data_IF_827511093338
#
_entry.id   IF_827511093338
#
_cell.length_a   1.000
_cell.length_b   1.000
_cell.length_c   1.000
_cell.angle_alpha   90.00
_cell.angle_beta   90.00
_cell.angle_gamma   90.00
#
_symmetry.space_group_name_H-M   'P 1'
#
loop_
_entity.id
_entity.type
_entity.pdbx_description
1 polymer ?
#
# COMPACT_ATOMS: atom_id res chain seq x y z
N UNK A 1 21.69 -20.67 11.89
CA UNK A 1 21.20 -21.59 12.86
C UNK A 1 19.99 -20.41 13.75
N UNK A 2 20.02 -20.37 15.16
CA UNK A 2 19.80 -19.48 15.87
C UNK A 2 19.50 -17.95 16.31
N UNK A 3 20.51 -17.29 15.69
CA UNK A 3 20.60 -16.05 15.66
C UNK A 3 19.72 -15.56 14.07
N UNK A 4 19.60 -16.30 13.62
CA UNK A 4 18.43 -16.05 12.04
C UNK A 4 16.84 -15.85 12.67
N UNK A 5 16.88 -17.14 13.47
CA UNK A 5 15.34 -17.19 13.67
C UNK A 5 15.03 -16.00 14.95
N UNK A 6 15.80 -15.90 15.80
CA UNK A 6 15.48 -15.10 16.66
C UNK A 6 14.74 -13.34 16.22
N UNK A 7 15.57 -12.95 15.13
CA UNK A 7 15.79 -11.75 14.56
C UNK A 7 14.36 -11.90 13.78
N UNK A 8 14.13 -12.96 12.90
CA UNK A 8 12.92 -12.95 12.52
C UNK A 8 11.82 -13.46 13.10
N UNK A 9 11.76 -14.26 13.92
CA UNK A 9 10.36 -14.13 14.80
C UNK A 9 9.94 -12.18 15.26
N UNK A 10 10.93 -11.83 16.02
CA UNK A 10 10.46 -10.57 16.25
C UNK A 10 9.90 -9.20 15.34
N UNK A 11 10.37 -9.79 13.69
CA UNK A 11 9.82 -8.55 12.59
C UNK A 11 8.43 -9.55 12.72
N UNK A 12 7.97 -10.94 12.38
CA UNK A 12 6.71 -11.34 12.33
C UNK A 12 5.91 -10.88 13.43
N UNK A 13 6.06 -10.60 14.77
CA UNK A 13 5.32 -10.16 15.94
C UNK A 13 5.33 -8.54 15.71
N UNK A 14 6.17 -8.33 14.96
CA UNK A 14 5.80 -6.69 14.41
C UNK A 14 5.11 -6.27 13.10
N UNK A 15 5.09 -7.10 12.49
CA UNK A 15 4.17 -6.99 11.04
C UNK A 15 2.99 -7.37 11.65
N UNK A 16 3.09 -8.59 12.35
CA UNK A 16 1.32 -9.05 13.05
C UNK A 16 0.82 -7.87 13.88
N UNK A 17 1.18 -7.12 14.73
CA UNK A 17 0.82 -5.82 15.02
C UNK A 17 0.20 -4.84 14.56
N UNK A 18 1.07 -4.46 13.44
CA UNK A 18 0.59 -3.40 12.17
C UNK A 18 -0.53 -3.71 11.50
N UNK A 19 -0.45 -5.31 11.25
CA UNK A 19 -1.90 -5.76 11.04
C UNK A 19 -3.12 -5.44 11.49
N UNK A 20 -2.73 -5.74 12.92
CA UNK A 20 -3.68 -5.87 13.79
C UNK A 20 -4.64 -4.31 14.19
N UNK A 21 -3.12 -3.91 14.35
CA UNK A 21 -3.63 -2.17 14.16
C UNK A 21 -4.78 -1.66 13.09
N UNK A 22 -3.73 -2.09 12.14
CA UNK A 22 -4.57 -1.66 10.46
C UNK A 22 -6.02 -2.08 10.47
N UNK A 23 -6.19 -3.34 10.63
CA UNK A 23 -7.99 -4.30 10.50
C UNK A 23 -8.53 -3.09 11.88
N UNK A 24 -8.33 -3.11 13.11
CA UNK A 24 -9.01 -1.94 14.09
C UNK A 24 -9.12 -0.84 13.22
N UNK A 25 -8.50 0.12 12.51
CA UNK A 25 -8.51 1.46 12.47
C UNK A 25 -9.71 1.36 10.59
N UNK A 26 -9.53 -0.04 9.80
CA UNK A 26 -10.66 -0.20 9.14
C UNK A 26 -11.64 -0.70 9.63
N UNK A 27 -12.10 -1.41 10.61
CA UNK A 27 -13.30 -1.40 10.95
C UNK A 27 -13.64 -0.34 11.97
N UNK A 28 -13.15 0.47 12.29
CA UNK A 28 -13.32 1.98 13.26
C UNK A 28 -13.61 2.69 12.34
N UNK A 29 -13.21 2.98 10.76
CA UNK A 29 -13.51 3.77 9.79
C UNK A 29 -15.09 3.66 9.50
N UNK A 30 -16.43 4.45 9.88
CA UNK A 30 -17.42 4.08 9.07
C UNK A 30 -17.49 4.32 7.37
N UNK A 31 -18.01 3.65 6.86
CA UNK A 31 -17.64 3.27 5.60
C UNK A 31 -18.14 4.72 4.72
N UNK A 32 -18.60 5.79 5.23
CA UNK A 32 -19.85 6.71 4.45
C UNK A 32 -18.78 7.65 3.77
N UNK A 33 -17.84 7.71 3.72
CA UNK A 33 -17.05 8.75 3.16
C UNK A 33 -15.54 8.61 2.36
N UNK A 34 -15.09 7.31 2.39
CA UNK A 34 -14.02 7.15 1.69
C UNK A 34 -13.50 8.16 0.29
N UNK A 35 -12.96 9.11 0.64
CA UNK A 35 -12.80 10.30 -0.84
C UNK A 35 -11.41 9.76 -1.01
N UNK A 36 -11.16 9.19 -2.05
CA UNK A 36 -9.69 8.44 -2.56
C UNK A 36 -8.91 9.50 -2.64
N UNK A 37 -9.09 10.96 -2.89
CA UNK A 37 -8.36 11.98 -2.61
C UNK A 37 -7.54 12.38 -1.16
N UNK A 38 -8.15 12.09 -0.56
CA UNK A 38 -7.45 11.79 0.74
C UNK A 38 -6.49 10.47 1.27
N UNK A 39 -7.10 9.28 0.74
CA UNK A 39 -5.80 8.56 0.84
C UNK A 39 -4.56 9.23 0.88
N UNK A 40 -4.01 8.10 1.62
CA UNK A 40 -2.45 8.06 1.99
C UNK A 40 -1.86 8.09 0.86
N UNK A 41 -2.26 7.02 -0.10
CA UNK A 41 -1.66 6.83 -1.58
C UNK A 41 -2.33 7.91 -2.52
N UNK A 42 -3.07 8.62 -2.74
CA UNK A 42 -2.71 9.73 -3.22
C UNK A 42 -2.56 10.96 -2.81
N UNK A 43 -2.34 11.21 -1.08
CA UNK A 43 -1.47 12.25 -0.74
C UNK A 43 0.31 12.13 -1.23
N UNK A 44 0.54 10.62 -1.27
CA UNK A 44 2.01 10.32 -1.62
C UNK A 44 2.05 10.79 -2.98
N UNK A 45 1.16 10.29 -3.84
CA UNK A 45 1.36 10.33 -5.43
C UNK A 45 1.86 12.00 -5.61
N UNK A 46 0.51 12.81 -4.96
CA UNK A 46 0.55 14.47 -5.14
C UNK A 46 1.80 14.97 -5.06
N UNK A 47 2.36 14.39 -4.10
CA UNK A 47 3.75 14.95 -3.96
C UNK A 47 4.86 14.75 -4.72
N UNK A 48 4.77 13.85 -5.85
CA UNK A 48 5.33 13.57 -6.97
C UNK A 48 4.98 14.22 -8.29
N UNK A 49 3.76 14.47 -8.44
CA UNK A 49 3.07 14.80 -9.64
C UNK A 49 1.49 15.54 -9.57
N UNK A 50 1.21 16.26 -9.99
CA UNK A 50 -0.06 16.68 -10.21
C UNK A 50 -1.19 15.47 -10.22
N UNK A 51 -2.38 15.47 -9.20
CA UNK A 51 -3.53 14.44 -9.53
C UNK A 51 -4.63 14.95 -9.39
N UNK A 52 -5.89 14.78 -9.93
CA UNK A 52 -6.99 15.09 -10.26
C UNK A 52 -7.58 14.13 -9.06
N UNK A 53 -8.72 15.03 -8.79
CA UNK A 53 -9.49 14.70 -7.28
C UNK A 53 -10.70 13.54 -8.43
N UNK A 54 -11.22 13.81 -9.30
CA UNK A 54 -12.08 13.31 -10.25
C UNK A 54 -11.64 11.46 -11.19
N UNK A 55 -12.28 10.77 -10.82
CA UNK A 55 -12.53 9.55 -12.04
C UNK A 55 -12.31 9.83 -13.33
N UNK A 56 -11.20 9.41 -14.10
CA UNK A 56 -11.21 9.50 -15.68
C UNK A 56 -11.44 8.60 -16.42
N UNK A 57 -12.74 8.06 -15.74
CA UNK A 57 -12.35 6.48 -16.63
C UNK A 57 -11.47 5.35 -16.25
N UNK A 58 -11.02 4.74 -16.99
CA UNK A 58 -9.75 4.17 -16.85
C UNK A 58 -8.35 3.87 -17.10
N UNK A 59 -8.47 5.39 -17.23
CA UNK A 59 -6.98 6.36 -17.34
C UNK A 59 -6.18 6.11 -16.23
N UNK A 60 -4.89 5.68 -16.05
CA UNK A 60 -4.18 6.17 -15.23
C UNK A 60 -3.63 7.58 -15.38
N UNK A 61 -3.06 8.01 -16.27
CA UNK A 61 -2.72 9.17 -16.66
C UNK A 61 -3.51 9.77 -17.68
N UNK A 62 -3.86 11.07 -17.67
CA UNK A 62 -4.65 11.86 -18.78
C UNK A 62 -3.64 13.28 -18.87
N UNK A 63 -3.90 13.96 -19.88
CA UNK A 63 -3.13 15.13 -20.13
C UNK A 63 -4.00 16.80 -20.15
N UNK A 64 -3.69 17.43 -18.98
CA UNK A 64 -4.51 18.82 -18.77
C UNK A 64 -3.79 19.36 -18.95
N UNK A 65 -4.43 20.67 -20.02
CA UNK A 65 -3.41 21.74 -20.17
C UNK A 65 -2.22 21.54 -20.05
N UNK A 66 -1.98 20.69 -21.31
CA UNK A 66 -0.57 20.72 -21.68
C UNK A 66 0.60 19.39 -20.88
N UNK A 67 -0.04 19.58 -19.16
CA UNK A 67 0.88 18.59 -18.21
C UNK A 67 -0.05 17.35 -18.51
N UNK A 68 1.17 15.90 -17.93
CA UNK A 68 0.47 14.90 -17.48
C UNK A 68 0.00 15.13 -15.69
N UNK A 69 -1.03 14.50 -15.79
CA UNK A 69 -2.00 14.96 -14.74
C UNK A 69 -2.02 13.12 -14.29
N UNK A 70 -2.03 12.85 -13.24
CA UNK A 70 -2.61 10.94 -12.57
C UNK A 70 -4.15 11.14 -11.95
N UNK A 71 -4.27 10.03 -12.28
CA UNK A 71 -5.68 9.84 -11.81
C UNK A 71 -5.45 9.23 -10.32
N UNK A 72 -6.63 9.10 -9.39
CA UNK A 72 -6.55 8.33 -8.29
C UNK A 72 -6.81 7.01 -8.73
N UNK A 73 -6.91 6.82 -9.45
CA UNK A 73 -6.84 5.11 -10.11
C UNK A 73 -5.17 4.82 -9.44
N UNK A 74 -4.33 5.65 -10.63
CA UNK A 74 -3.12 5.32 -10.26
C UNK A 74 -2.51 4.98 -8.99
N UNK A 75 -2.87 5.72 -8.23
CA UNK A 75 -2.68 5.92 -6.93
C UNK A 75 -3.66 4.59 -6.05
N UNK A 76 -4.58 3.79 -6.57
CA UNK A 76 -4.76 2.56 -6.01
C UNK A 76 -3.69 1.92 -6.52
N UNK A 77 -4.00 1.42 -7.82
CA UNK A 77 -2.51 0.31 -8.36
C UNK A 77 -1.49 0.16 -7.49
N UNK A 78 -1.07 0.96 -7.47
CA UNK A 78 0.29 1.61 -7.12
C UNK A 78 0.34 1.14 -5.70
N UNK A 79 -0.83 1.10 -4.80
CA UNK A 79 -0.82 0.56 -3.14
C UNK A 79 -0.93 -0.67 -3.47
N UNK A 80 -1.50 -0.97 -4.41
CA UNK A 80 -1.77 -2.99 -4.58
C UNK A 80 -0.90 -3.13 -4.98
N UNK A 81 0.12 -2.71 -5.63
CA UNK A 81 1.44 -3.67 -6.34
C UNK A 81 2.31 -3.15 -5.38
N UNK A 82 2.35 -2.20 -4.23
CA UNK A 82 3.61 -2.04 -3.04
C UNK A 82 2.81 -2.85 -2.29
N UNK A 83 1.55 -3.44 -1.94
CA UNK A 83 1.17 -3.99 -0.83
C UNK A 83 1.83 -5.50 -1.63
N UNK A 84 1.79 -6.06 -2.65
CA UNK A 84 1.87 -7.19 -3.22
C UNK A 84 3.79 -7.60 -3.24
N UNK A 85 4.16 -6.20 -3.30
CA UNK A 85 6.19 -6.38 -3.06
C UNK A 85 6.43 -6.83 -1.53
N UNK A 86 5.34 -6.37 -1.05
CA UNK A 86 5.87 -6.59 0.71
C UNK A 86 5.00 -7.42 1.09
N UNK A 87 4.49 -8.12 0.59
CA UNK A 87 3.55 -9.76 0.66
C UNK A 87 5.01 -10.22 0.17
N UNK A 88 5.65 -10.39 -0.90
CA UNK A 88 6.25 -11.09 -1.70
C UNK A 88 7.72 -11.09 -0.77
N UNK A 89 8.24 -10.03 0.03
CA UNK A 89 9.05 -9.88 1.06
C UNK A 89 9.23 -10.96 2.59
N UNK A 90 7.45 -11.12 2.37
CA UNK A 90 7.29 -12.31 3.74
C UNK A 90 7.94 -13.28 3.32
N UNK A 91 7.25 -13.55 2.03
CA UNK A 91 7.36 -15.10 1.36
C UNK A 91 8.59 -15.68 1.49
N UNK A 92 9.46 -15.05 1.16
CA UNK A 92 10.89 -14.88 0.80
C UNK A 92 11.77 -16.13 2.10
N UNK A 93 11.85 -15.19 3.07
CA UNK A 93 12.04 -16.08 4.43
C UNK A 93 10.95 -16.74 4.84
N UNK A 94 10.00 -16.73 4.81
CA UNK A 94 8.99 -17.93 5.25
C UNK A 94 9.07 -19.05 4.84
N UNK A 95 9.65 -19.39 3.27
CA UNK A 95 10.38 -20.84 2.56
C UNK A 95 11.58 -21.03 2.83
N UNK A 96 12.12 -20.00 3.41
CA UNK A 96 13.78 -20.16 3.67
C UNK A 96 13.64 -20.97 4.88
N UNK A 97 12.73 -20.52 5.51
CA UNK A 97 13.09 -20.70 7.48
C UNK A 97 12.13 -22.38 7.56
N UNK A 98 11.55 -22.79 6.10
CA UNK A 98 10.81 -23.88 6.68
C UNK A 98 11.82 -25.35 5.83
N UNK A 99 12.81 -24.59 4.97
CA UNK A 99 13.56 -25.26 4.65
C UNK A 99 14.58 -25.60 4.92
N UNK A 100 14.87 -25.46 6.70
CA UNK A 100 16.02 -25.87 7.84
C UNK A 100 16.09 -26.49 8.64
#
# INVERSE_FOLDING_TARGET
GVAVVNRFTFVLFLFAAILFWSAYKILKDDEDNFDPGKSFAVRMLRKIMPVRDEYAGTHFIIKEEGKRVATPLLAVVAAIEAADLLFAVDSVPAVLAVSD
#
